data_IF_910351876618
#
_entry.id   IF_910351876618
#
_cell.length_a   1.000
_cell.length_b   1.000
_cell.length_c   1.000
_cell.angle_alpha   90.00
_cell.angle_beta   90.00
_cell.angle_gamma   90.00
#
_symmetry.space_group_name_H-M   'P 1'
#
loop_
_entity.id
_entity.type
_entity.pdbx_description
1 polymer ?
#
# COMPACT_ATOMS: atom_id res chain seq x y z
N UNK A 1 -10.41 0.93 -9.67
CA UNK A 1 -10.56 1.54 -8.14
C UNK A 1 -11.11 1.10 -7.50
N UNK A 2 -10.91 1.13 -6.31
CA UNK A 2 -11.67 0.10 -5.04
C UNK A 2 -13.15 0.88 -4.98
N UNK A 3 -12.98 2.13 -5.14
CA UNK A 3 -13.94 3.22 -5.30
C UNK A 3 -15.69 2.71 -5.99
N UNK A 4 -15.07 2.33 -7.57
CA UNK A 4 -15.66 1.51 -8.39
C UNK A 4 -16.84 0.35 -7.90
N UNK A 5 -15.75 -0.44 -6.64
CA UNK A 5 -16.21 -1.55 -6.49
C UNK A 5 -16.54 -1.88 -4.88
N UNK A 6 -17.57 -1.19 -4.32
CA UNK A 6 -17.52 -0.82 -3.05
C UNK A 6 -17.47 -2.23 -2.00
N UNK A 7 -18.53 -3.27 -2.90
CA UNK A 7 -18.38 -4.37 -2.10
C UNK A 7 -17.21 -5.31 -2.00
N UNK A 8 -16.10 -4.51 -2.75
CA UNK A 8 -14.70 -5.48 -1.83
C UNK A 8 -14.02 -4.89 -0.43
N UNK A 9 -14.80 -3.43 0.03
CA UNK A 9 -14.31 -3.14 0.99
C UNK A 9 -14.14 -4.00 1.97
N UNK A 10 -15.04 -4.75 2.38
CA UNK A 10 -14.82 -6.09 3.93
C UNK A 10 -13.66 -7.12 3.34
N UNK A 11 -13.36 -7.25 1.80
CA UNK A 11 -12.09 -8.45 1.64
C UNK A 11 -11.09 -7.83 2.12
N UNK A 12 -11.06 -6.45 1.39
CA UNK A 12 -9.64 -5.83 1.76
C UNK A 12 -9.19 -5.40 3.42
N UNK A 13 -10.55 -5.33 4.00
CA UNK A 13 -10.30 -5.02 5.50
C UNK A 13 -10.06 -6.41 6.04
N UNK A 14 -10.22 -7.52 5.84
CA UNK A 14 -10.26 -8.77 6.03
C UNK A 14 -8.82 -8.53 6.13
N UNK A 15 -7.93 -8.62 4.67
CA UNK A 15 -6.83 -8.88 4.65
C UNK A 15 -6.37 -8.01 5.49
N UNK A 16 -6.04 -6.90 5.79
CA UNK A 16 -5.40 -6.15 6.61
C UNK A 16 -5.29 -6.14 8.03
N UNK A 17 -6.73 -6.84 8.39
CA UNK A 17 -6.94 -7.36 9.81
C UNK A 17 -6.40 -8.73 9.93
N UNK A 18 -6.20 -9.19 9.36
CA UNK A 18 -5.41 -10.40 9.66
C UNK A 18 -3.58 -10.50 9.60
N UNK A 19 -3.45 -9.35 8.49
CA UNK A 19 -2.12 -8.90 7.90
C UNK A 19 -1.38 -8.35 9.69
N UNK A 20 -1.93 -6.98 9.90
CA UNK A 20 -1.63 -5.85 10.38
C UNK A 20 -2.28 -5.73 11.74
N UNK A 21 -3.21 -6.23 11.98
CA UNK A 21 -4.27 -5.82 12.91
C UNK A 21 -3.49 -6.28 14.15
N UNK A 22 -2.82 -6.96 14.55
CA UNK A 22 -2.44 -7.44 15.83
C UNK A 22 -1.43 -5.68 16.17
N UNK A 23 -0.92 -5.38 15.09
CA UNK A 23 0.42 -4.29 15.83
C UNK A 23 -0.46 -2.89 15.91
N UNK A 24 -1.97 -3.02 15.91
CA UNK A 24 -2.67 -1.84 16.24
C UNK A 24 -3.38 -2.45 17.54
N UNK A 25 -3.27 -0.99 18.74
CA UNK A 25 -4.26 -1.00 19.72
C UNK A 25 -5.73 -1.38 18.98
N UNK A 26 -6.64 -1.97 19.54
CA UNK A 26 -7.69 -1.58 19.13
C UNK A 26 -8.28 -1.85 17.85
N UNK A 27 -7.60 -2.69 17.27
CA UNK A 27 -7.60 -3.20 15.87
C UNK A 27 -8.44 -4.00 15.59
N UNK A 28 -9.70 -3.86 15.48
CA UNK A 28 -11.08 -4.89 15.14
C UNK A 28 -11.02 -4.44 13.39
N UNK A 29 -11.60 -5.63 13.10
CA UNK A 29 -11.96 -5.76 12.03
C UNK A 29 -13.14 -4.95 11.82
N UNK A 30 -14.39 -4.31 12.41
CA UNK A 30 -14.52 -2.68 11.94
C UNK A 30 -14.13 -1.56 11.90
N UNK A 31 -12.93 -1.45 12.73
CA UNK A 31 -12.01 -0.31 12.67
C UNK A 31 -11.03 -0.76 10.94
N UNK A 32 -10.86 -1.38 10.62
CA UNK A 32 -9.84 -2.16 9.48
C UNK A 32 -11.13 -1.61 8.31
N UNK A 33 -12.40 -1.71 8.38
CA UNK A 33 -13.36 -1.70 7.37
C UNK A 33 -13.71 -0.56 7.61
N UNK A 34 -13.71 0.77 8.35
CA UNK A 34 -13.89 1.98 8.13
C UNK A 34 -12.38 2.84 7.56
N UNK A 35 -11.27 1.54 8.40
CA UNK A 35 -10.15 2.21 7.70
C UNK A 35 -9.85 2.44 6.24
N UNK A 36 -10.46 0.97 5.39
CA UNK A 36 -10.75 0.89 4.13
C UNK A 36 -11.57 1.82 3.27
N UNK A 37 -12.55 2.26 4.10
CA UNK A 37 -13.54 2.83 3.23
C UNK A 37 -13.41 3.80 2.67
N UNK A 38 -12.09 4.85 4.25
CA UNK A 38 -11.74 6.02 3.93
C UNK A 38 -11.08 6.26 2.93
N UNK A 39 -10.64 5.21 2.83
CA UNK A 39 -9.23 4.99 1.51
C UNK A 39 -9.72 4.97 0.11
N UNK A 40 -10.99 4.82 0.35
CA UNK A 40 -11.84 4.32 -1.23
C UNK A 40 -12.04 5.83 -2.18
N UNK A 41 -11.33 6.57 -2.06
CA UNK A 41 -11.04 7.83 -3.33
C UNK A 41 -11.39 7.83 -4.21
N UNK A 42 -11.92 8.36 -5.16
CA UNK A 42 -12.32 8.73 -6.35
C UNK A 42 -11.46 9.08 -7.45
N UNK A 43 -11.10 10.44 -6.41
CA UNK A 43 -10.45 11.80 -7.15
C UNK A 43 -9.33 12.20 -6.02
N UNK A 44 -8.30 12.00 -6.79
CA UNK A 44 -6.52 12.25 -6.08
C UNK A 44 -6.59 11.74 -4.67
N UNK A 45 -6.09 11.88 -4.01
CA UNK A 45 -5.50 11.00 -2.31
C UNK A 45 -6.08 11.31 -2.11
N UNK A 46 -6.71 10.42 -0.34
CA UNK A 46 -6.54 8.89 -0.90
C UNK A 46 -7.00 7.77 -2.08
N UNK A 47 -6.27 6.89 -2.43
CA UNK A 47 -6.74 5.83 -3.58
C UNK A 47 -6.74 4.48 -3.02
N UNK A 48 -7.29 3.98 -3.54
CA UNK A 48 -7.50 2.31 -3.52
C UNK A 48 -7.91 1.90 -4.92
N UNK A 49 -6.58 0.44 -5.27
CA UNK A 49 -6.66 -0.29 -6.48
C UNK A 49 -6.88 -1.18 -5.56
N UNK A 50 -7.55 -2.42 -6.48
CA UNK A 50 -7.98 -3.81 -6.57
C UNK A 50 -6.98 -4.88 -7.68
N UNK A 51 -6.62 -5.53 -6.81
CA UNK A 51 -6.02 -6.61 -8.69
C UNK A 51 -6.96 -7.68 -8.58
N UNK A 52 -7.54 -8.17 -9.93
CA UNK A 52 -8.49 -9.07 -10.34
C UNK A 52 -8.00 -10.22 -11.05
N UNK A 53 -8.09 -11.26 -10.93
CA UNK A 53 -7.80 -12.49 -11.65
C UNK A 53 -9.31 -13.55 -11.59
N UNK A 54 -9.58 -13.66 -12.91
CA UNK A 54 -10.98 -14.01 -13.19
C UNK A 54 -12.35 -13.44 -12.86
N UNK A 55 -12.31 -12.15 -12.17
CA UNK A 55 -13.14 -11.46 -11.54
C UNK A 55 -13.00 -11.60 -10.17
N UNK A 56 -12.06 -12.32 -9.40
CA UNK A 56 -12.06 -12.61 -7.93
C UNK A 56 -10.68 -11.31 -7.43
N UNK A 57 -11.23 -10.80 -6.65
CA UNK A 57 -10.12 -9.84 -5.72
C UNK A 57 -8.72 -11.17 -5.06
N UNK A 58 -7.19 -10.35 -6.02
CA UNK A 58 -6.16 -11.05 -5.39
C UNK A 58 -5.03 -10.27 -4.56
N UNK A 59 -5.34 -8.65 -4.79
CA UNK A 59 -4.14 -8.05 -3.75
C UNK A 59 -4.94 -6.27 -4.38
N UNK A 60 -4.21 -6.05 -3.47
CA UNK A 60 -4.77 -4.18 -3.02
C UNK A 60 -3.45 -3.62 -3.02
N UNK A 61 -3.61 -2.08 -3.27
CA UNK A 61 -2.72 -0.91 -2.91
C UNK A 61 -3.24 0.25 -2.56
N UNK A 62 -2.35 0.68 -1.82
CA UNK A 62 -2.96 2.30 -1.99
C UNK A 62 -2.40 3.24 -1.66
N UNK A 63 -2.48 4.79 -2.40
CA UNK A 63 -1.94 5.73 -2.46
C UNK A 63 -2.21 6.73 -1.01
N UNK A 64 -1.50 7.16 0.30
CA UNK A 64 -2.15 7.98 0.71
C UNK A 64 -1.57 9.41 1.34
N UNK A 65 -1.84 10.45 2.04
CA UNK A 65 -1.26 11.50 2.44
C UNK A 65 -0.06 11.27 3.31
N UNK A 66 -0.34 10.33 4.21
CA UNK A 66 0.64 9.79 5.40
C UNK A 66 0.51 8.97 5.74
N UNK A 67 2.10 7.56 6.40
CA UNK A 67 1.92 6.92 6.38
C UNK A 67 2.32 6.53 7.95
N UNK A 68 3.30 6.96 8.03
CA UNK A 68 4.18 6.56 9.44
C UNK A 68 4.35 8.10 10.69
N UNK A 69 3.93 7.66 11.73
CA UNK A 69 3.95 8.73 12.48
C UNK A 69 5.12 9.38 12.79
N UNK A 70 6.40 8.93 12.77
CA UNK A 70 7.32 9.01 12.43
C UNK A 70 7.87 9.93 11.47
N UNK A 71 7.36 9.83 10.20
CA UNK A 71 7.72 10.72 8.89
C UNK A 71 6.39 11.68 8.11
N UNK A 72 6.14 12.42 9.21
CA UNK A 72 5.14 13.49 9.00
C UNK A 72 5.36 14.08 7.62
N UNK A 73 6.49 14.50 7.41
CA UNK A 73 7.07 15.53 6.77
C UNK A 73 7.26 14.87 5.05
N UNK A 74 7.41 13.30 5.16
CA UNK A 74 6.99 12.56 3.86
C UNK A 74 6.06 12.47 3.14
N UNK A 75 5.57 12.47 2.57
CA UNK A 75 3.95 12.35 1.32
C UNK A 75 4.55 12.56 -0.14
N UNK A 76 3.25 11.66 -0.86
CA UNK A 76 2.42 10.95 -0.07
C UNK A 76 3.53 9.01 -0.06
N UNK A 77 2.60 8.07 0.14
CA UNK A 77 3.31 6.63 0.28
C UNK A 77 2.20 5.58 -0.64
N UNK A 78 2.92 4.98 -1.07
CA UNK A 78 2.30 3.61 -1.22
C UNK A 78 1.97 2.99 -0.38
N UNK A 79 0.72 2.47 0.12
CA UNK A 79 0.77 1.55 1.31
C UNK A 79 0.11 0.84 0.79
N UNK A 80 -0.42 -0.62 2.13
CA UNK A 80 -0.98 -1.66 2.01
C UNK A 80 -0.48 -2.24 1.14
N UNK A 81 0.12 -2.65 0.37
CA UNK A 81 0.53 -3.36 -0.47
C UNK A 81 0.40 -5.00 0.04
N UNK A 82 -0.76 -5.70 -0.49
CA UNK A 82 -1.18 -7.51 -0.07
C UNK A 82 -1.72 -8.21 -1.53
N UNK A 83 -0.95 -9.17 -1.28
CA UNK A 83 -1.51 -10.17 -2.34
C UNK A 83 -1.84 -11.42 -1.63
N UNK A 84 -3.18 -12.41 -1.92
CA UNK A 84 -3.25 -13.10 -1.53
C UNK A 84 -2.12 -14.29 -2.13
N UNK A 85 -1.74 -15.11 -0.86
CA UNK A 85 -0.69 -16.08 -0.80
C UNK A 85 -0.63 -17.17 -2.10
N UNK A 86 -1.83 -17.76 -3.06
CA UNK A 86 -2.13 -18.21 -3.59
C UNK A 86 -1.73 -17.74 -4.66
N UNK A 87 -1.34 -16.22 -5.28
CA UNK A 87 -1.38 -15.51 -6.18
C UNK A 87 0.35 -14.57 -6.12
N UNK A 88 1.53 -15.04 -4.79
CA UNK A 88 2.31 -14.96 -4.80
C UNK A 88 3.11 -15.15 -5.90
N UNK A 89 4.33 -14.56 -6.58
CA UNK A 89 5.09 -15.13 -7.51
C UNK A 89 4.76 -14.94 -8.42
N UNK A 90 3.72 -14.31 -8.85
CA UNK A 90 2.98 -13.98 -10.09
C UNK A 90 3.10 -13.03 -10.70
N UNK A 91 3.84 -11.80 -10.37
CA UNK A 91 3.75 -10.99 -10.99
C UNK A 91 2.87 -9.63 -10.60
N UNK A 92 2.24 -9.94 -9.70
CA UNK A 92 0.98 -9.34 -9.07
C UNK A 92 1.38 -7.90 -8.34
N UNK A 93 1.79 -8.49 -7.42
CA UNK A 93 2.87 -7.06 -7.01
C UNK A 93 3.38 -6.13 -7.03
N UNK A 94 4.11 -6.53 -7.97
CA UNK A 94 4.96 -5.82 -9.33
C UNK A 94 3.87 -4.61 -10.21
N UNK A 95 2.74 -5.61 -10.77
CA UNK A 95 1.89 -4.77 -11.02
C UNK A 95 1.19 -3.62 -10.52
N UNK A 96 0.75 -4.27 -9.16
CA UNK A 96 0.20 -3.40 -8.32
C UNK A 96 1.31 -2.11 -8.00
N UNK A 97 2.50 -2.47 -7.54
CA UNK A 97 3.63 -1.02 -7.59
C UNK A 97 3.22 0.27 -8.44
N UNK A 98 3.48 -0.84 -10.13
CA UNK A 98 3.83 0.33 -11.18
C UNK A 98 2.46 1.11 -11.35
N UNK A 99 1.17 0.55 -11.01
CA UNK A 99 -0.43 0.56 -11.07
C UNK A 99 -0.29 2.16 -10.27
N UNK A 100 0.11 2.16 -9.14
CA UNK A 100 0.14 3.05 -7.92
C UNK A 100 1.13 3.86 -8.46
N UNK A 101 2.68 3.91 -9.08
CA UNK A 101 3.64 4.89 -9.56
C UNK A 101 2.87 5.87 -10.26
N UNK A 102 2.28 5.42 -11.64
CA UNK A 102 1.40 5.82 -12.82
C UNK A 102 0.74 6.70 -12.32
N UNK A 103 -0.10 6.42 -11.26
CA UNK A 103 -1.32 7.22 -10.63
C UNK A 103 -0.47 8.38 -9.59
N UNK A 104 0.04 8.03 -9.51
CA UNK A 104 1.22 9.25 -8.37
C UNK A 104 2.00 10.10 -9.36
N UNK A 105 2.52 9.72 -10.40
CA UNK A 105 3.13 10.70 -11.46
C UNK A 105 2.24 11.66 -12.14
N UNK A 106 0.65 10.85 -12.50
CA UNK A 106 -0.29 11.64 -12.83
C UNK A 106 -0.95 12.49 -12.16
N UNK A 107 -0.91 12.65 -10.70
CA UNK A 107 -0.92 13.76 -9.97
C UNK A 107 0.24 14.26 -10.01
N UNK A 108 1.58 14.58 -10.27
CA UNK A 108 2.42 15.37 -10.39
C UNK A 108 3.04 15.18 -9.13
N UNK A 109 3.29 13.77 -8.68
CA UNK A 109 3.86 13.25 -7.47
C UNK A 109 5.69 12.96 -7.18
N UNK A 110 6.39 13.61 -6.92
CA UNK A 110 7.85 13.29 -6.64
C UNK A 110 8.32 13.68 -5.59
N UNK A 111 8.94 12.68 -4.92
CA UNK A 111 8.98 11.56 -5.15
C UNK A 111 7.84 10.39 -3.90
N UNK A 112 7.36 9.31 -4.33
CA UNK A 112 6.38 8.45 -3.90
C UNK A 112 7.45 7.54 -2.68
N UNK A 113 6.95 7.59 -1.80
CA UNK A 113 7.55 7.12 -0.64
C UNK A 113 6.53 5.22 -0.13
N UNK A 114 7.31 4.59 0.27
CA UNK A 114 7.01 3.51 0.88
C UNK A 114 7.70 3.14 2.31
N UNK A 115 7.30 2.38 3.13
CA UNK A 115 8.17 1.99 3.83
C UNK A 115 7.71 0.12 4.14
N UNK A 116 8.18 -0.73 4.40
CA UNK A 116 8.42 -2.15 4.51
C UNK A 116 9.46 -2.71 5.34
N UNK A 117 8.86 -4.22 5.67
CA UNK A 117 9.93 -5.04 6.65
C UNK A 117 11.55 -5.29 5.87
N UNK A 118 12.78 -4.98 6.28
CA UNK A 118 13.73 -5.66 5.72
C UNK A 118 13.48 -6.78 4.59
N UNK A 119 13.03 -7.60 4.49
CA UNK A 119 12.71 -8.97 3.47
C UNK A 119 11.89 -8.30 2.05
N UNK A 120 10.45 -7.66 2.85
CA UNK A 120 9.54 -7.00 1.53
C UNK A 120 10.30 -5.89 0.94
N UNK A 121 11.20 -5.09 1.73
CA UNK A 121 11.90 -3.76 1.26
C UNK A 121 13.05 -4.07 -0.03
N UNK A 122 13.02 -5.53 -0.58
CA UNK A 122 14.50 -6.08 -1.44
C UNK A 122 13.11 -6.02 -2.92
N UNK A 123 11.90 -6.20 -2.51
CA UNK A 123 11.01 -6.20 -3.66
C UNK A 123 11.03 -4.80 -4.11
N UNK A 124 10.48 -3.81 -3.40
CA UNK A 124 10.88 -2.29 -3.90
C UNK A 124 12.01 -2.05 -4.74
N UNK A 125 12.93 -2.75 -4.24
CA UNK A 125 14.58 -2.25 -4.46
C UNK A 125 14.58 -2.85 -5.69
N UNK A 126 14.07 -4.00 -6.65
CA UNK A 126 14.30 -4.77 -7.21
C UNK A 126 13.56 -4.06 -8.32
N UNK A 127 12.24 -2.90 -7.87
CA UNK A 127 11.25 -2.54 -8.93
C UNK A 127 12.28 -0.56 -9.33
N UNK A 128 13.14 -0.49 -8.34
CA UNK A 128 13.64 0.96 -8.98
C UNK A 128 13.80 1.16 -7.72
N UNK A 129 13.04 1.36 -6.50
CA UNK A 129 13.63 1.95 -5.54
C UNK A 129 14.36 2.09 -5.01
N UNK A 130 14.70 3.49 -4.52
CA UNK A 130 15.85 3.73 -3.65
C UNK A 130 15.41 3.34 -2.31
N UNK A 131 16.37 2.69 -1.48
CA UNK A 131 16.51 2.72 0.46
C UNK A 131 16.55 4.89 0.64
N UNK A 132 15.81 5.18 1.87
CA UNK A 132 16.18 6.41 2.18
C UNK A 132 16.88 6.45 3.78
N UNK A 133 16.21 5.05 4.33
CA UNK A 133 16.87 5.03 5.81
C UNK A 133 16.10 3.49 6.32
N UNK A 134 16.60 2.69 7.27
CA UNK A 134 16.22 1.68 8.20
C UNK A 134 16.40 1.82 9.41
N UNK A 135 15.21 1.97 10.08
CA UNK A 135 15.27 1.83 11.33
C UNK A 135 14.29 1.20 11.87
N UNK A 136 13.74 1.24 13.29
CA UNK A 136 13.15 0.54 14.59
C UNK A 136 11.22 1.26 13.95
N UNK A 137 10.65 0.67 13.86
CA UNK A 137 8.52 1.32 13.53
C UNK A 137 8.00 0.22 14.21
N UNK A 138 7.23 0.49 15.16
CA UNK A 138 6.27 -0.57 16.16
C UNK A 138 6.62 -1.75 16.14
N UNK A 139 8.14 -1.94 16.55
CA UNK A 139 8.95 -3.16 16.85
C UNK A 139 9.13 -3.77 16.08
N UNK A 140 9.07 -3.14 14.83
CA UNK A 140 10.18 -3.97 13.44
C UNK A 140 11.03 -3.11 13.06
N UNK A 141 11.92 -3.56 12.69
CA UNK A 141 12.92 -3.04 11.50
C UNK A 141 12.09 -3.00 10.33
N UNK A 142 11.93 -1.86 9.89
CA UNK A 142 11.37 -1.50 8.37
C UNK A 142 13.20 -0.16 7.86
N UNK A 143 12.79 -0.55 6.43
CA UNK A 143 13.25 0.21 5.61
C UNK A 143 12.02 1.22 5.13
N UNK A 144 12.35 2.69 5.01
CA UNK A 144 11.62 3.82 4.17
C UNK A 144 12.45 3.97 2.26
N UNK A 145 11.55 3.86 2.04
CA UNK A 145 11.65 3.55 0.19
C UNK A 145 11.61 5.32 -0.46
N UNK A 146 11.90 5.35 -1.19
CA UNK A 146 11.44 6.64 -2.48
C UNK A 146 11.29 5.81 -3.73
N UNK A 147 10.62 6.67 -4.63
CA UNK A 147 11.02 6.16 -5.94
C UNK A 147 10.46 7.58 -6.65
N UNK A 148 11.91 8.13 -7.42
CA UNK A 148 11.71 9.43 -7.85
C UNK A 148 10.81 9.08 -9.34
N UNK A 149 10.25 10.13 -9.84
CA UNK A 149 9.55 10.25 -11.04
C UNK A 149 10.21 10.00 -11.88
N UNK A 150 9.88 9.63 -13.67
CA UNK A 150 10.90 9.56 -14.52
C UNK A 150 11.25 10.92 -15.15
N UNK A 151 12.15 11.06 -15.46
CA UNK A 151 12.36 11.96 -15.98
C UNK A 151 11.72 12.62 -17.36
#
# INVERSE_FOLDING_TARGET
MLAERPELIPVLAGWQHDTWGLGYPGGSLEMWTDVVRERAGSVGIPMTWVALVDGRPVGCVGLLASEMATHMDLSPWLSSLYVVPEQRGRGVGGSLVRHCEGAAWRLGVDPLYAYATTTVASLYVGLGWRQVVTERYRDEEVTVLARDAPL
#
